data_IF_987294970019
#
_entry.id   IF_987294970019
#
_cell.length_a   1.000
_cell.length_b   1.000
_cell.length_c   1.000
_cell.angle_alpha   90.00
_cell.angle_beta   90.00
_cell.angle_gamma   90.00
#
_symmetry.space_group_name_H-M   'P 1'
#
loop_
_entity.id
_entity.type
_entity.pdbx_description
1 polymer ?
#
# COMPACT_ATOMS: atom_id res chain seq x y z
N UNK A 1 -42.96 14.21 68.78
CA UNK A 1 -42.40 12.73 68.82
C UNK A 1 -43.21 12.26 67.76
N UNK A 2 -44.44 11.92 66.99
CA UNK A 2 -45.03 12.34 66.02
C UNK A 2 -44.31 12.12 64.60
N UNK A 3 -43.41 12.85 64.48
CA UNK A 3 -43.12 13.76 63.64
C UNK A 3 -41.53 12.63 63.06
N UNK A 4 -40.93 12.40 64.22
CA UNK A 4 -39.40 11.56 64.07
C UNK A 4 -40.34 10.06 63.95
N UNK A 5 -41.32 9.48 64.24
CA UNK A 5 -41.99 8.29 63.69
C UNK A 5 -42.85 8.08 62.68
N UNK A 6 -42.97 9.14 61.73
CA UNK A 6 -43.31 9.35 60.39
C UNK A 6 -41.99 9.67 59.38
N UNK A 7 -41.27 10.13 59.70
CA UNK A 7 -39.67 10.61 58.82
C UNK A 7 -39.15 9.21 59.50
N UNK A 8 -39.28 8.07 60.35
CA UNK A 8 -38.43 6.66 60.34
C UNK A 8 -39.25 6.16 59.28
N UNK A 9 -40.75 6.21 59.65
CA UNK A 9 -41.52 5.20 58.73
C UNK A 9 -41.78 5.82 56.69
N UNK A 10 -41.86 6.73 56.70
CA UNK A 10 -42.18 7.05 55.54
C UNK A 10 -40.46 7.78 54.56
N UNK A 11 -38.81 7.31 55.33
CA UNK A 11 -38.20 7.97 54.57
C UNK A 11 -37.44 6.61 54.25
N UNK A 12 -37.77 5.66 54.89
CA UNK A 12 -37.25 4.03 53.87
C UNK A 12 -37.95 4.21 52.28
N UNK A 13 -39.00 4.96 52.07
CA UNK A 13 -39.02 4.63 50.61
C UNK A 13 -38.41 5.77 49.88
N UNK A 14 -38.19 5.48 48.54
CA UNK A 14 -37.09 6.18 47.46
C UNK A 14 -38.22 7.11 47.07
N UNK A 15 -37.40 8.30 46.32
CA UNK A 15 -38.23 9.05 45.65
C UNK A 15 -39.05 8.50 44.15
N UNK A 16 -38.53 7.34 43.89
CA UNK A 16 -39.49 6.63 42.89
C UNK A 16 -40.35 5.66 43.17
N UNK A 17 -40.45 5.35 44.62
CA UNK A 17 -40.91 4.91 45.15
C UNK A 17 -42.24 5.56 45.78
N UNK A 18 -42.12 6.50 46.23
CA UNK A 18 -43.66 7.43 46.46
C UNK A 18 -44.81 7.73 45.05
N UNK A 19 -44.35 7.39 43.70
CA UNK A 19 -44.93 7.27 42.84
C UNK A 19 -46.06 5.88 42.84
N UNK A 20 -45.76 5.24 43.39
CA UNK A 20 -46.55 3.87 43.52
C UNK A 20 -47.41 4.07 44.57
N UNK A 21 -49.01 3.77 44.30
CA UNK A 21 -49.98 4.05 45.47
C UNK A 21 -49.78 2.71 46.10
N UNK A 22 -49.29 1.67 45.52
CA UNK A 22 -49.57 0.59 46.73
C UNK A 22 -48.62 0.73 47.85
N UNK A 23 -47.22 0.56 47.38
CA UNK A 23 -46.35 1.37 48.23
C UNK A 23 -46.66 2.34 49.05
N UNK A 24 -47.04 3.83 49.10
CA UNK A 24 -47.18 4.89 49.46
C UNK A 24 -48.60 4.25 50.59
N UNK A 25 -49.76 3.23 50.11
CA UNK A 25 -50.67 3.53 51.21
C UNK A 25 -49.80 2.45 52.37
N UNK A 26 -49.18 1.13 52.23
CA UNK A 26 -48.66 0.28 52.91
C UNK A 26 -47.43 1.31 53.78
N UNK A 27 -46.82 1.96 53.05
CA UNK A 27 -46.09 2.66 54.24
C UNK A 27 -47.29 3.72 55.13
N UNK A 28 -48.01 4.37 54.73
CA UNK A 28 -49.04 5.34 55.53
C UNK A 28 -49.79 4.05 56.52
N UNK A 29 -50.23 3.16 56.22
CA UNK A 29 -50.29 1.96 57.39
C UNK A 29 -49.31 1.81 58.58
N UNK A 30 -48.31 1.72 57.78
CA UNK A 30 -47.19 1.21 58.70
C UNK A 30 -46.58 2.54 59.85
N UNK A 31 -46.79 3.80 58.72
CA UNK A 31 -46.82 5.08 60.07
C UNK A 31 -47.63 5.14 60.87
N UNK A 32 -49.41 4.60 60.30
CA UNK A 32 -50.36 4.61 61.13
C UNK A 32 -50.27 3.81 62.55
N UNK A 33 -49.74 2.25 62.44
CA UNK A 33 -49.70 1.51 63.40
C UNK A 33 -48.49 2.19 63.58
N UNK A 34 -47.87 2.49 63.97
CA UNK A 34 -46.37 2.83 64.82
C UNK A 34 -46.87 4.06 65.78
N UNK A 35 -47.36 5.29 65.18
CA UNK A 35 -48.03 6.66 65.95
C UNK A 35 -49.03 6.19 66.84
N UNK A 36 -49.68 5.20 66.25
CA UNK A 36 -51.11 4.57 67.05
C UNK A 36 -50.28 3.67 68.64
N UNK A 37 -49.49 3.05 68.34
CA UNK A 37 -48.91 2.76 69.77
C UNK A 37 -48.44 3.60 70.47
N UNK A 38 -47.65 4.57 69.69
CA UNK A 38 -47.00 5.65 70.82
C UNK A 38 -48.39 6.80 71.71
N UNK A 39 -49.72 6.95 70.68
CA UNK A 39 -50.26 7.57 71.04
C UNK A 39 -51.47 6.86 71.89
N UNK A 40 -51.26 5.59 71.75
CA UNK A 40 -52.41 4.47 72.84
C UNK A 40 -52.65 5.04 74.44
N UNK A 41 -51.38 5.25 74.86
CA UNK A 41 -50.73 5.64 76.52
C UNK A 41 -51.56 6.46 76.39
N UNK A 42 -51.93 7.61 75.78
CA UNK A 42 -52.66 8.68 75.95
C UNK A 42 -54.28 9.34 75.30
N UNK A 43 -54.37 7.71 75.13
CA UNK A 43 -56.00 7.75 75.08
C UNK A 43 -56.31 8.17 73.60
N UNK A 44 -55.55 8.77 72.44
CA UNK A 44 -55.60 9.21 71.50
C UNK A 44 -55.58 8.09 70.22
N UNK A 45 -56.73 7.80 69.58
CA UNK A 45 -57.28 7.20 68.40
C UNK A 45 -56.71 7.92 67.11
N UNK A 46 -56.27 7.02 65.92
CA UNK A 46 -55.28 7.39 65.05
C UNK A 46 -55.96 6.61 64.35
N UNK A 47 -57.12 7.67 63.27
CA UNK A 47 -57.92 6.98 62.15
C UNK A 47 -56.98 6.71 61.12
N UNK A 48 -56.12 7.52 60.67
CA UNK A 48 -55.07 7.33 59.22
C UNK A 48 -54.04 8.49 59.15
N UNK A 49 -53.33 7.87 58.23
CA UNK A 49 -51.94 8.49 57.71
C UNK A 49 -52.38 9.10 56.45
N UNK A 50 -52.45 10.00 55.78
CA UNK A 50 -52.46 10.66 54.77
C UNK A 50 -51.96 11.39 54.06
N UNK A 51 -50.48 11.27 53.34
CA UNK A 51 -49.39 11.57 53.05
C UNK A 51 -50.62 12.51 51.54
N UNK A 52 -50.35 13.67 51.72
CA UNK A 52 -51.22 14.78 51.33
C UNK A 52 -49.68 15.73 50.12
N UNK A 53 -48.30 16.03 50.51
CA UNK A 53 -47.56 16.94 49.73
C UNK A 53 -46.50 16.17 50.45
N UNK A 54 -45.50 15.86 49.17
CA UNK A 54 -44.12 16.00 49.48
C UNK A 54 -42.76 16.78 49.00
N UNK A 55 -41.93 17.22 49.65
CA UNK A 55 -41.28 17.58 49.02
C UNK A 55 -39.92 17.40 49.22
N UNK A 56 -38.70 17.25 48.08
CA UNK A 56 -37.80 16.77 48.48
C UNK A 56 -36.60 18.02 48.81
N UNK A 57 -35.33 18.34 49.54
CA UNK A 57 -34.55 19.43 49.40
C UNK A 57 -33.71 19.25 47.96
N UNK A 58 -33.57 20.41 47.28
CA UNK A 58 -33.57 21.03 46.41
C UNK A 58 -31.95 20.13 46.53
N UNK A 59 -31.24 20.47 47.65
CA UNK A 59 -29.68 19.79 47.18
C UNK A 59 -29.82 18.29 47.01
N UNK A 60 -30.37 17.48 47.79
CA UNK A 60 -30.92 16.03 47.21
C UNK A 60 -31.58 15.73 45.88
N UNK A 61 -32.39 16.40 45.64
CA UNK A 61 -32.44 16.16 44.03
C UNK A 61 -31.49 16.38 42.83
N UNK A 62 -30.24 18.08 43.36
CA UNK A 62 -29.75 17.69 42.16
C UNK A 62 -28.45 16.53 42.46
N UNK A 63 -28.21 16.07 43.63
CA UNK A 63 -27.47 14.95 44.01
C UNK A 63 -27.81 13.68 43.28
N UNK A 64 -28.48 13.35 43.30
CA UNK A 64 -29.22 12.17 42.54
C UNK A 64 -29.54 12.59 40.91
N UNK A 65 -29.69 13.67 40.73
CA UNK A 65 -29.77 13.96 39.14
C UNK A 65 -28.26 14.24 38.66
N UNK A 66 -27.29 14.80 39.42
CA UNK A 66 -25.66 14.25 38.69
C UNK A 66 -25.15 12.89 39.46
N UNK A 67 -25.66 11.92 39.53
CA UNK A 67 -25.71 10.45 39.65
C UNK A 67 -25.99 10.30 38.90
N UNK A 68 -27.25 10.04 38.06
CA UNK A 68 -27.46 9.87 37.05
C UNK A 68 -26.67 10.24 35.90
N UNK A 69 -26.79 12.07 35.56
CA UNK A 69 -25.65 12.35 34.80
C UNK A 69 -24.69 11.83 34.28
N UNK A 70 -24.06 11.05 35.74
CA UNK A 70 -22.36 10.93 35.80
C UNK A 70 -22.25 8.82 35.19
N UNK A 71 -23.32 8.40 35.49
CA UNK A 71 -23.59 7.00 35.25
C UNK A 71 -24.37 7.17 34.07
N UNK A 72 -24.96 8.12 33.39
CA UNK A 72 -24.68 7.70 31.59
C UNK A 72 -23.52 8.69 30.80
N UNK A 73 -22.91 9.26 31.33
CA UNK A 73 -21.50 9.89 30.52
C UNK A 73 -20.65 8.47 31.28
N UNK A 74 -20.30 7.91 32.01
CA UNK A 74 -19.68 6.50 32.36
C UNK A 74 -20.14 5.65 31.08
N UNK A 75 -21.47 4.89 30.77
CA UNK A 75 -21.47 4.46 29.90
C UNK A 75 -21.36 5.01 28.63
N UNK A 76 -21.65 5.98 28.32
CA UNK A 76 -21.12 6.47 27.16
C UNK A 76 -20.07 6.72 26.63
N UNK A 77 -18.75 6.75 27.91
CA UNK A 77 -17.45 7.21 27.40
C UNK A 77 -17.12 5.47 27.54
N UNK A 78 -17.64 4.53 28.03
CA UNK A 78 -17.45 3.17 27.76
C UNK A 78 -17.78 2.40 26.26
N UNK A 79 -18.68 3.20 26.06
CA UNK A 79 -19.05 2.66 24.23
C UNK A 79 -18.31 3.54 23.50
N UNK A 80 -17.58 4.55 23.84
CA UNK A 80 -16.95 5.16 22.81
C UNK A 80 -15.09 4.53 23.06
N UNK A 81 -14.90 4.31 24.44
CA UNK A 81 -13.83 3.66 23.85
C UNK A 81 -13.66 2.16 22.99
N UNK A 82 -15.03 1.55 23.28
CA UNK A 82 -14.94 0.16 22.41
C UNK A 82 -15.10 0.70 21.70
N UNK A 83 -15.83 2.03 20.62
CA UNK A 83 -15.89 2.13 19.56
C UNK A 83 -14.76 3.00 18.93
N UNK A 84 -13.74 3.24 19.20
CA UNK A 84 -12.22 3.63 19.56
C UNK A 84 -11.28 2.77 18.97
N UNK A 85 -11.58 1.58 19.63
CA UNK A 85 -10.54 0.47 19.83
C UNK A 85 -11.05 -0.42 18.50
N UNK A 86 -12.31 -0.61 18.48
CA UNK A 86 -12.71 -1.28 17.35
C UNK A 86 -12.25 -0.54 16.05
N UNK A 87 -12.19 0.82 15.86
CA UNK A 87 -12.21 1.41 14.98
C UNK A 87 -10.40 1.68 14.16
N UNK A 88 -9.79 1.86 15.73
CA UNK A 88 -8.30 1.70 15.36
C UNK A 88 -7.83 0.22 14.90
N UNK A 89 -8.55 -1.08 15.46
CA UNK A 89 -8.22 -2.12 14.96
C UNK A 89 -8.27 -2.51 13.31
N UNK A 90 -10.12 -2.28 12.74
CA UNK A 90 -10.12 -2.33 11.59
C UNK A 90 -8.94 -1.16 11.10
N UNK A 91 -8.43 -0.11 11.54
CA UNK A 91 -7.83 0.97 10.57
C UNK A 91 -6.10 -0.01 10.62
N UNK A 92 -5.79 -0.99 11.36
CA UNK A 92 -4.49 -0.98 11.64
C UNK A 92 -4.45 -2.34 10.27
N UNK A 93 -5.64 -3.40 10.82
CA UNK A 93 -6.20 -4.58 9.26
C UNK A 93 -6.13 -4.17 7.77
N UNK A 94 -6.72 -2.63 7.31
CA UNK A 94 -6.59 -1.90 6.64
C UNK A 94 -5.71 -1.66 6.40
N UNK A 95 -4.81 -1.05 7.15
CA UNK A 95 -3.18 -0.55 6.47
C UNK A 95 -2.28 -1.79 6.06
N UNK A 96 -2.45 -2.82 7.02
CA UNK A 96 -1.68 -3.87 6.72
C UNK A 96 -2.06 -4.96 5.14
N UNK A 97 -3.11 -4.80 4.99
CA UNK A 97 -4.01 -5.18 3.69
C UNK A 97 -3.45 -4.26 2.94
N UNK A 98 -3.19 -3.30 2.60
CA UNK A 98 -3.01 -2.46 1.47
C UNK A 98 -1.30 -2.46 1.24
N UNK A 99 -0.79 -2.78 2.61
CA UNK A 99 1.18 -2.74 2.32
C UNK A 99 1.13 -4.08 1.95
N UNK A 100 0.12 -5.20 2.07
CA UNK A 100 0.08 -6.43 1.34
C UNK A 100 0.03 -6.78 0.04
N UNK A 101 -0.80 -5.53 -0.51
CA UNK A 101 -1.39 -5.82 -1.92
C UNK A 101 -0.09 -5.30 -2.44
N UNK A 102 0.49 -3.85 -1.87
CA UNK A 102 1.29 -3.00 -2.70
C UNK A 102 2.72 -4.03 -2.29
N UNK A 103 2.87 -4.63 -1.69
CA UNK A 103 4.02 -5.76 -1.69
C UNK A 103 3.96 -6.76 -2.54
N UNK A 104 2.82 -7.29 -3.17
CA UNK A 104 2.64 -8.28 -3.90
C UNK A 104 2.51 -7.84 -5.50
N UNK A 105 2.19 -6.20 -5.61
CA UNK A 105 2.07 -6.13 -6.93
C UNK A 105 3.28 -5.62 -7.42
N UNK A 106 4.03 -5.49 -6.11
CA UNK A 106 5.29 -4.75 -6.70
C UNK A 106 6.19 -6.10 -7.35
N UNK A 107 6.06 -7.25 -6.25
CA UNK A 107 7.04 -8.33 -6.62
C UNK A 107 6.38 -9.04 -7.68
N UNK A 108 4.86 -8.75 -8.37
CA UNK A 108 4.49 -9.37 -9.44
C UNK A 108 5.40 -8.84 -10.73
N UNK A 109 5.66 -7.17 -10.94
CA UNK A 109 6.14 -6.26 -11.29
C UNK A 109 8.11 -6.65 -11.54
N UNK A 110 8.23 -7.07 -10.37
CA UNK A 110 9.74 -7.37 -10.62
C UNK A 110 10.01 -9.14 -11.41
N UNK A 111 8.79 -9.78 -11.19
CA UNK A 111 8.46 -11.18 -11.64
C UNK A 111 8.36 -10.84 -13.59
N UNK A 112 7.51 -10.37 -13.73
CA UNK A 112 7.61 -9.59 -15.25
C UNK A 112 9.12 -9.28 -15.51
N UNK A 113 8.87 -8.27 -14.96
CA UNK A 113 10.70 -7.83 -15.42
C UNK A 113 11.95 -8.38 -14.97
N UNK A 114 11.62 -9.54 -14.83
CA UNK A 114 12.75 -10.48 -14.61
C UNK A 114 12.29 -11.89 -15.59
N UNK A 115 11.53 -12.16 -15.95
CA UNK A 115 10.87 -12.79 -17.02
C UNK A 115 11.20 -12.43 -18.65
N UNK A 116 10.71 -10.62 -18.74
CA UNK A 116 11.20 -9.91 -19.97
C UNK A 116 12.99 -10.05 -19.93
N UNK A 117 13.55 -9.69 -19.24
CA UNK A 117 15.02 -9.64 -18.81
C UNK A 117 15.61 -11.07 -19.42
N UNK A 118 15.09 -11.80 -18.85
CA UNK A 118 15.73 -13.62 -19.21
C UNK A 118 15.42 -13.66 -20.33
N UNK A 119 14.40 -13.39 -21.12
CA UNK A 119 13.99 -13.68 -22.79
C UNK A 119 14.47 -12.54 -23.26
N UNK A 120 15.10 -11.82 -23.63
CA UNK A 120 16.03 -10.82 -23.65
C UNK A 120 17.26 -11.33 -24.14
N UNK A 121 17.96 -11.65 -22.28
CA UNK A 121 18.99 -12.24 -22.77
C UNK A 121 19.33 -13.82 -23.30
N UNK A 122 18.24 -14.56 -23.21
CA UNK A 122 17.91 -15.25 -24.04
C UNK A 122 18.14 -15.20 -25.61
N UNK A 123 17.44 -14.88 -26.33
CA UNK A 123 17.53 -14.24 -27.77
C UNK A 123 18.67 -13.53 -28.13
N UNK A 124 19.64 -12.46 -26.92
CA UNK A 124 20.71 -12.20 -27.92
C UNK A 124 22.00 -13.13 -27.67
N UNK A 125 21.76 -14.29 -26.82
CA UNK A 125 22.64 -14.96 -26.67
C UNK A 125 21.96 -16.18 -27.82
N UNK A 126 21.07 -16.58 -28.54
CA UNK A 126 20.66 -17.10 -29.88
C UNK A 126 20.99 -16.99 -30.86
N UNK A 127 21.35 -15.40 -30.86
CA UNK A 127 21.22 -14.39 -32.02
C UNK A 127 23.02 -14.45 -32.26
N UNK A 128 23.49 -14.51 -31.30
CA UNK A 128 25.39 -14.29 -31.30
C UNK A 128 25.87 -15.27 -31.41
N UNK A 129 25.39 -16.76 -30.98
CA UNK A 129 25.13 -18.07 -31.79
C UNK A 129 25.24 -18.12 -32.61
N UNK A 130 23.96 -17.76 -33.62
CA UNK A 130 23.67 -18.02 -35.00
C UNK A 130 24.73 -17.22 -35.68
N UNK A 131 24.88 -15.88 -34.92
CA UNK A 131 26.40 -15.32 -36.22
C UNK A 131 27.65 -15.55 -36.14
N UNK A 132 28.38 -15.93 -34.95
CA UNK A 132 29.28 -17.20 -34.84
C UNK A 132 29.37 -18.03 -35.30
N UNK A 133 28.34 -18.36 -35.55
CA UNK A 133 28.31 -20.15 -36.68
C UNK A 133 28.33 -19.53 -37.91
N UNK A 134 27.86 -17.91 -38.41
CA UNK A 134 27.60 -17.84 -39.70
C UNK A 134 29.15 -17.33 -40.26
N UNK A 135 29.54 -16.72 -39.41
CA UNK A 135 31.10 -16.03 -39.62
C UNK A 135 32.16 -17.12 -39.37
N UNK A 136 31.93 -18.10 -38.59
CA UNK A 136 32.96 -19.44 -38.76
C UNK A 136 32.82 -20.25 -39.99
N UNK A 137 31.44 -20.41 -40.73
CA UNK A 137 31.13 -21.00 -42.10
C UNK A 137 31.71 -19.80 -43.08
N UNK A 138 31.33 -19.07 -42.80
CA UNK A 138 32.14 -17.56 -44.27
C UNK A 138 33.72 -17.49 -43.98
N UNK A 139 34.34 -18.12 -43.32
CA UNK A 139 35.72 -17.65 -42.20
C UNK A 139 36.14 -18.89 -43.33
N UNK A 140 35.74 -20.75 -42.84
CA UNK A 140 35.61 -21.39 -43.62
C UNK A 140 35.50 -21.52 -45.12
N UNK A 141 34.79 -21.41 -45.61
CA UNK A 141 34.38 -21.04 -46.64
C UNK A 141 35.47 -20.17 -47.73
N UNK A 142 35.91 -19.11 -47.35
CA UNK A 142 36.69 -18.26 -47.91
C UNK A 142 38.31 -19.35 -47.68
N UNK A 143 38.55 -19.49 -46.70
CA UNK A 143 39.81 -20.37 -46.53
C UNK A 143 39.68 -21.33 -47.33
N UNK A 144 38.61 -22.87 -47.78
CA UNK A 144 39.03 -23.06 -49.08
C UNK A 144 38.65 -22.37 -50.35
N UNK A 145 38.25 -21.20 -50.71
CA UNK A 145 38.68 -20.94 -51.88
C UNK A 145 40.08 -20.37 -51.70
N UNK A 146 40.49 -19.91 -50.86
CA UNK A 146 41.76 -19.32 -50.73
C UNK A 146 42.17 -20.40 -50.94
N UNK A 147 42.42 -21.93 -50.40
CA UNK A 147 43.46 -22.90 -50.79
C UNK A 147 43.45 -23.46 -52.20
N UNK A 148 41.76 -23.48 -52.92
CA UNK A 148 41.53 -23.58 -54.13
C UNK A 148 42.42 -22.82 -54.93
N UNK A 149 42.13 -21.65 -54.77
CA UNK A 149 43.29 -20.65 -55.87
C UNK A 149 44.83 -20.64 -55.61
N UNK A 150 45.43 -21.35 -54.50
CA UNK A 150 46.58 -21.73 -54.19
C UNK A 150 46.91 -22.78 -54.86
N UNK A 151 46.15 -23.83 -55.66
CA UNK A 151 46.27 -25.08 -56.28
C UNK A 151 46.69 -25.09 -57.73
N UNK A 152 46.88 -26.07 -58.17
CA UNK A 152 47.55 -25.78 -59.57
C UNK A 152 46.64 -25.66 -60.69
N UNK A 153 46.42 -23.90 -61.31
CA UNK A 153 45.29 -23.92 -61.93
C UNK A 153 45.17 -22.40 -61.63
N UNK A 154 45.42 -21.74 -60.06
CA UNK A 154 45.33 -20.41 -60.56
C UNK A 154 45.87 -19.10 -61.19
N UNK A 155 46.71 -19.72 -61.54
CA UNK A 155 48.11 -19.31 -61.97
C UNK A 155 47.69 -18.71 -63.72
N UNK A 156 46.31 -19.61 -64.03
CA UNK A 156 45.72 -19.08 -65.56
C UNK A 156 44.59 -18.74 -65.15
N UNK A 157 44.10 -18.49 -64.15
CA UNK A 157 42.75 -17.90 -63.82
C UNK A 157 43.47 -16.43 -63.40
N UNK A 158 43.83 -15.98 -62.79
CA UNK A 158 44.94 -14.58 -62.36
C UNK A 158 45.29 -14.47 -63.63
N UNK A 159 46.14 -15.00 -64.50
CA UNK A 159 46.66 -14.60 -66.11
C UNK A 159 44.85 -13.88 -66.95
N UNK A 160 43.99 -14.88 -66.61
CA UNK A 160 42.55 -14.16 -67.72
C UNK A 160 42.07 -12.81 -66.88
N UNK A 161 42.10 -13.06 -65.94
CA UNK A 161 41.67 -11.83 -65.08
C UNK A 161 42.62 -10.27 -65.38
N UNK A 162 43.90 -10.52 -65.63
CA UNK A 162 44.91 -9.74 -65.98
C UNK A 162 44.62 -9.56 -67.28
N UNK A 163 44.07 -10.51 -68.26
CA UNK A 163 44.38 -9.91 -69.53
C UNK A 163 42.83 -9.26 -70.04
N UNK A 164 42.03 -9.71 -69.30
CA UNK A 164 40.42 -9.03 -69.47
C UNK A 164 40.74 -7.42 -68.94
N UNK A 165 41.00 -7.31 -67.37
CA UNK A 165 41.92 -5.88 -67.26
C UNK A 165 42.56 -5.22 -68.00
N UNK A 166 43.66 -6.11 -68.45
CA UNK A 166 44.07 -4.94 -69.51
C UNK A 166 43.51 -4.98 -70.86
N UNK A 167 42.79 -5.82 -71.40
CA UNK A 167 41.78 -5.65 -72.29
C UNK A 167 40.78 -4.29 -72.48
N UNK A 168 41.17 -2.69 -73.08
CA UNK A 168 40.73 -1.93 -73.20
C UNK A 168 41.72 -0.79 -72.73
N UNK A 169 42.77 -1.02 -72.40
CA UNK A 169 43.90 0.10 -71.39
C UNK A 169 44.88 -0.14 -72.53
N UNK A 170 45.31 1.72 -72.90
CA UNK A 170 46.27 1.86 -73.73
C UNK A 170 47.28 2.17 -73.02
N UNK A 171 48.35 1.31 -72.62
CA UNK A 171 49.74 1.16 -72.18
C UNK A 171 50.21 2.30 -73.06
N UNK A 172 50.64 3.31 -72.40
CA UNK A 172 51.34 4.27 -72.76
C UNK A 172 52.81 4.27 -72.25
N UNK A 173 53.61 3.37 -73.31
CA UNK A 173 54.92 3.34 -72.48
C UNK A 173 56.05 4.82 -72.38
N UNK A 174 56.21 5.53 -71.09
CA UNK A 174 56.70 6.39 -71.13
C UNK A 174 57.67 5.95 -71.02
N UNK A 175 59.21 6.10 -71.87
CA UNK A 175 60.57 6.58 -71.76
C UNK A 175 61.36 6.84 -70.62
N UNK A 176 61.44 6.39 -69.63
CA UNK A 176 62.09 7.18 -68.41
C UNK A 176 63.96 7.78 -68.88
N UNK A 177 64.33 7.08 -70.08
CA UNK A 177 65.52 8.18 -70.62
C UNK A 177 65.26 8.11 -71.93
N UNK A 178 65.93 9.41 -71.91
CA UNK A 178 65.78 10.12 -73.27
C UNK A 178 65.88 11.69 -73.34
N UNK A 179 66.02 12.63 -74.50
CA UNK A 179 66.04 13.94 -74.55
C UNK A 179 64.64 14.50 -73.60
N UNK A 180 63.33 13.50 -74.29
CA UNK A 180 62.51 13.85 -74.06
C UNK A 180 61.39 12.83 -72.69
N UNK A 181 62.01 12.94 -71.80
CA UNK A 181 61.64 11.93 -70.91
C UNK A 181 61.32 12.89 -69.63
N UNK A 182 59.97 12.12 -69.28
CA UNK A 182 59.61 12.81 -68.23
C UNK A 182 59.41 11.90 -66.68
N UNK A 183 59.74 12.46 -65.64
CA UNK A 183 59.83 11.88 -64.66
C UNK A 183 58.95 11.84 -63.95
N UNK A 184 57.60 11.24 -63.46
CA UNK A 184 56.68 11.56 -62.85
C UNK A 184 57.21 11.58 -61.47
N UNK A 185 57.99 11.31 -60.35
CA UNK A 185 58.86 12.00 -59.45
C UNK A 185 59.27 12.95 -58.79
N UNK A 186 59.37 13.73 -60.03
CA UNK A 186 60.18 15.30 -60.30
C UNK A 186 58.65 16.03 -59.88
N UNK A 187 58.60 16.77 -59.05
CA UNK A 187 57.84 17.83 -58.72
C UNK A 187 57.70 18.99 -59.31
N UNK A 188 58.96 19.02 -58.80
CA UNK A 188 59.87 20.54 -59.60
C UNK A 188 59.48 20.81 -61.00
N UNK A 189 59.92 19.60 -62.02
CA UNK A 189 59.40 19.50 -62.98
C UNK A 189 57.90 19.90 -64.00
N UNK A 190 56.98 19.36 -62.42
CA UNK A 190 55.67 18.88 -62.98
C UNK A 190 55.18 20.52 -62.80
N UNK A 191 55.32 21.42 -61.94
CA UNK A 191 54.96 22.75 -61.06
C UNK A 191 54.81 23.63 -62.11
N UNK A 192 56.24 23.92 -63.15
CA UNK A 192 56.40 24.53 -64.16
C UNK A 192 55.92 24.46 -65.08
N UNK A 193 54.77 23.38 -65.24
CA UNK A 193 53.93 23.31 -66.72
C UNK A 193 52.56 24.00 -66.25
N UNK A 194 52.46 24.95 -65.76
CA UNK A 194 50.98 25.50 -65.38
C UNK A 194 51.12 27.09 -65.16
#
# INVERSE_FOLDING_TARGET
RADKILRQALGRLDAEKFYDDQLRIQAGEKARELLSADLAEWGVQVWGVLIREYTYDSRYQDAIEQRKIQDQKVFKNQAEAIAATQNAEKGRVLAAGQANIDVELESGRAQVRMIDASADLYYRQQLAAGDLKVALKEAEGTQLENNALRQAGAANIVGLEMAEALNGTQVIVVSTTGPTAVNPLDLDQLMRGW
#
